data_IF_147087098646
#
_entry.id   IF_147087098646
#
_cell.length_a   1.000
_cell.length_b   1.000
_cell.length_c   1.000
_cell.angle_alpha   90.00
_cell.angle_beta   90.00
_cell.angle_gamma   90.00
#
_symmetry.space_group_name_H-M   'P 1'
#
loop_
_entity.id
_entity.type
_entity.pdbx_description
1 polymer ?
#
# COMPACT_ATOMS: atom_id res chain seq x y z
N UNK A 1 -2.22 12.51 -12.87
CA UNK A 1 -2.92 13.74 -11.60
C UNK A 1 -2.34 12.75 -10.31
N UNK A 2 -1.84 13.67 -9.61
CA UNK A 2 -1.16 13.40 -8.73
C UNK A 2 -2.32 13.66 -7.76
N UNK A 3 -2.85 12.88 -6.53
CA UNK A 3 -3.57 13.11 -5.78
C UNK A 3 -2.98 13.45 -4.08
N UNK A 4 -1.46 12.78 -4.00
CA UNK A 4 -0.94 13.41 -2.63
C UNK A 4 0.64 13.59 -3.17
N UNK A 5 1.44 14.53 -2.77
CA UNK A 5 2.25 15.04 -2.60
C UNK A 5 3.04 14.85 -1.60
N UNK A 6 4.56 14.67 -1.39
CA UNK A 6 5.30 14.25 -0.59
C UNK A 6 5.70 15.92 -0.01
N UNK A 7 5.62 16.51 0.96
CA UNK A 7 6.04 17.94 1.32
C UNK A 7 7.00 17.74 2.47
N UNK A 8 8.15 18.64 2.74
CA UNK A 8 8.61 18.21 3.89
C UNK A 8 8.80 16.97 4.45
N UNK A 9 9.11 16.14 4.46
CA UNK A 9 8.59 14.85 5.30
C UNK A 9 6.81 14.49 5.09
N UNK A 10 6.15 15.35 4.78
CA UNK A 10 4.65 15.66 4.84
C UNK A 10 3.85 14.94 3.93
N UNK A 11 2.85 14.12 4.26
CA UNK A 11 2.21 13.74 2.99
C UNK A 11 0.84 15.11 2.95
N UNK A 12 0.95 15.67 1.59
CA UNK A 12 0.08 17.03 1.38
C UNK A 12 -1.09 15.87 0.39
N UNK A 13 -2.57 16.94 0.45
CA UNK A 13 -3.49 16.02 -0.72
C UNK A 13 -3.53 17.06 -1.32
N UNK A 14 -3.69 16.83 -2.70
CA UNK A 14 -4.76 18.00 -4.00
C UNK A 14 -5.86 18.35 -3.92
N UNK A 15 -6.24 19.35 -3.36
CA UNK A 15 -7.41 19.74 -3.75
C UNK A 15 -8.52 18.76 -4.50
N UNK A 16 -7.78 18.44 -5.77
CA UNK A 16 -8.49 17.55 -6.63
C UNK A 16 -8.69 16.85 -6.36
N UNK A 17 -8.24 16.06 -4.98
CA UNK A 17 -8.53 14.77 -4.23
C UNK A 17 -9.88 14.54 -3.82
N UNK A 18 -10.31 15.88 -3.14
CA UNK A 18 -11.55 16.38 -2.62
C UNK A 18 -13.30 16.35 -3.77
N UNK A 19 -12.39 16.20 -5.18
CA UNK A 19 -13.36 16.09 -6.37
C UNK A 19 -14.23 14.77 -6.23
N UNK A 20 -13.37 13.90 -5.14
CA UNK A 20 -13.70 12.11 -5.76
C UNK A 20 -14.47 11.87 -4.31
N UNK A 21 -15.77 11.21 -4.58
CA UNK A 21 -16.22 10.54 -3.91
C UNK A 21 -15.99 10.30 -2.13
N UNK A 22 -14.96 9.52 -2.27
CA UNK A 22 -14.31 8.37 -1.27
C UNK A 22 -13.46 9.64 -0.43
N UNK A 23 -13.01 10.49 -0.41
CA UNK A 23 -11.86 11.19 0.06
C UNK A 23 -12.92 12.41 0.53
N UNK A 24 -14.10 12.97 -0.51
CA UNK A 24 -14.96 14.19 0.08
C UNK A 24 -15.85 13.78 1.02
N UNK A 25 -16.14 12.54 1.68
CA UNK A 25 -16.66 11.83 2.42
C UNK A 25 -16.09 11.89 3.64
N UNK A 26 -14.76 11.44 3.94
CA UNK A 26 -13.71 11.56 4.75
C UNK A 26 -13.89 13.11 5.41
N UNK A 27 -13.11 14.06 4.44
CA UNK A 27 -13.37 15.37 4.33
C UNK A 27 -14.81 16.14 5.44
N UNK A 28 -15.76 15.12 4.70
CA UNK A 28 -17.47 15.79 5.06
C UNK A 28 -17.63 15.37 6.90
N UNK A 29 -16.69 14.08 7.10
CA UNK A 29 -17.37 13.66 7.93
C UNK A 29 -16.59 14.53 9.05
N UNK A 30 -15.28 14.50 9.12
CA UNK A 30 -14.61 15.74 10.34
C UNK A 30 -15.20 17.17 10.48
N UNK A 31 -15.62 16.99 11.89
CA UNK A 31 -16.25 18.53 11.70
C UNK A 31 -15.11 19.82 12.29
N UNK A 32 -13.82 19.45 12.41
CA UNK A 32 -13.26 20.60 13.54
C UNK A 32 -13.06 21.67 12.14
N UNK A 33 -12.60 22.22 12.85
CA UNK A 33 -11.89 23.81 11.82
C UNK A 33 -10.57 23.53 12.05
N UNK A 34 -10.52 23.14 9.96
CA UNK A 34 -9.30 22.76 9.76
C UNK A 34 -9.09 21.60 9.11
N UNK A 35 -10.15 20.78 9.78
CA UNK A 35 -10.06 19.10 9.28
C UNK A 35 -9.04 18.25 9.37
N UNK A 36 -7.99 18.30 10.54
CA UNK A 36 -7.47 17.67 10.99
C UNK A 36 -7.34 16.34 10.90
N UNK A 37 -8.56 15.90 11.72
CA UNK A 37 -8.84 14.49 11.40
C UNK A 37 -8.75 13.79 10.08
N UNK A 38 -9.54 14.60 9.41
CA UNK A 38 -9.58 14.20 7.53
C UNK A 38 -8.46 14.21 6.89
N UNK A 39 -7.05 15.23 6.98
CA UNK A 39 -6.10 15.16 7.01
C UNK A 39 -4.97 14.19 6.93
N UNK A 40 -5.08 13.60 7.78
CA UNK A 40 -4.62 12.67 8.73
C UNK A 40 -5.09 11.27 8.34
N UNK A 41 -6.33 11.18 8.37
CA UNK A 41 -6.54 10.07 7.26
C UNK A 41 -6.29 9.72 6.03
N UNK A 42 -6.26 11.01 5.73
CA UNK A 42 -6.01 10.98 3.99
C UNK A 42 -4.17 10.84 3.71
N UNK A 43 -4.01 11.01 4.65
CA UNK A 43 -2.19 10.82 4.41
C UNK A 43 -1.84 8.98 5.35
N UNK A 44 -2.88 8.84 6.39
CA UNK A 44 -3.31 7.60 6.43
C UNK A 44 -3.40 6.44 5.36
N UNK A 45 -4.44 7.19 4.40
CA UNK A 45 -4.46 6.23 2.94
C UNK A 45 -3.12 6.00 1.75
N UNK A 46 -2.55 7.05 2.35
CA UNK A 46 -1.32 7.00 1.10
C UNK A 46 -0.40 6.26 1.32
N UNK A 47 -0.30 5.92 3.12
CA UNK A 47 0.34 5.56 2.89
C UNK A 47 0.42 3.79 3.04
N UNK A 48 -0.65 3.63 3.24
CA UNK A 48 -1.13 2.19 3.53
C UNK A 48 -1.63 1.74 2.10
N UNK A 49 -1.57 2.98 1.17
CA UNK A 49 -2.21 1.81 -0.25
C UNK A 49 -1.10 2.46 -1.71
N UNK A 50 -0.08 3.31 -0.78
CA UNK A 50 0.48 3.67 -2.23
C UNK A 50 2.02 2.37 -2.44
N UNK A 51 2.30 2.58 -3.75
CA UNK A 51 3.36 1.37 -3.36
C UNK A 51 4.79 2.47 -3.19
N UNK A 52 4.71 3.84 -3.36
CA UNK A 52 5.58 4.46 -3.17
C UNK A 52 6.23 4.71 -1.58
N UNK A 53 5.23 4.44 -0.85
CA UNK A 53 4.84 4.30 0.60
C UNK A 53 6.28 3.74 1.07
N UNK A 54 6.83 4.45 2.11
CA UNK A 54 7.73 4.04 2.90
C UNK A 54 7.12 2.94 3.75
N UNK A 55 6.23 2.24 3.94
CA UNK A 55 5.38 1.16 4.12
C UNK A 55 5.05 0.04 3.47
N UNK A 56 5.21 0.51 1.98
CA UNK A 56 5.00 -0.35 0.61
C UNK A 56 5.55 -1.80 1.62
N UNK A 57 6.27 -2.01 1.92
CA UNK A 57 7.18 -3.29 2.64
C UNK A 57 6.39 -3.96 3.67
N UNK A 58 5.58 -3.69 4.24
CA UNK A 58 5.16 -4.04 5.31
C UNK A 58 3.71 -4.57 5.08
N UNK A 59 3.71 -5.96 4.82
CA UNK A 59 2.65 -6.79 4.04
C UNK A 59 1.39 -7.46 5.50
N UNK A 60 1.82 -7.52 6.53
CA UNK A 60 0.68 -7.81 7.21
C UNK A 60 -0.06 -6.18 7.57
N UNK A 61 -1.56 -6.50 7.06
CA UNK A 61 -2.59 -5.43 7.18
C UNK A 61 -2.24 -4.63 9.11
N UNK A 62 -2.55 -5.82 9.74
CA UNK A 62 -2.30 -4.81 11.14
C UNK A 62 -1.02 -4.36 11.40
N UNK A 63 0.45 -4.88 10.93
CA UNK A 63 0.88 -4.05 11.70
C UNK A 63 1.38 -3.11 10.86
N UNK A 64 0.89 -2.72 9.60
CA UNK A 64 1.21 -1.74 8.92
C UNK A 64 0.33 -0.77 8.96
N UNK A 65 -1.14 -0.67 9.95
CA UNK A 65 -1.92 0.11 10.59
C UNK A 65 -1.32 0.64 12.09
N UNK A 66 -0.40 -0.06 12.99
CA UNK A 66 0.05 0.03 13.87
C UNK A 66 0.92 1.26 13.49
N UNK A 67 1.64 0.72 12.47
CA UNK A 67 2.87 1.73 12.11
C UNK A 67 2.35 2.98 11.43
N UNK A 68 1.65 3.24 10.66
CA UNK A 68 0.73 4.14 10.39
C UNK A 68 0.40 5.08 12.00
N UNK A 69 -0.31 4.55 12.33
CA UNK A 69 -1.26 5.24 13.40
C UNK A 69 0.22 6.18 14.66
N UNK A 70 1.28 5.36 14.14
CA UNK A 70 2.80 5.90 15.19
C UNK A 70 3.26 6.99 15.04
N UNK A 71 3.01 7.04 13.21
CA UNK A 71 3.93 8.03 12.20
C UNK A 71 2.98 9.14 12.19
N UNK A 72 1.51 8.95 11.37
CA UNK A 72 0.77 9.85 11.12
C UNK A 72 0.09 10.69 11.92
N UNK A 73 1.08 12.18 12.09
CA UNK A 73 0.38 13.39 12.86
C UNK A 73 -1.13 13.58 12.89
N UNK A 74 -1.52 13.04 14.06
CA UNK A 74 -3.24 14.35 13.76
C UNK A 74 -4.08 12.82 13.86
N UNK A 75 -3.51 11.73 14.11
CA UNK A 75 -4.36 10.43 14.12
C UNK A 75 -4.75 10.18 15.86
N UNK A 76 -5.99 10.45 15.83
CA UNK A 76 -6.01 10.20 17.55
C UNK A 76 -6.04 8.67 17.81
N UNK A 77 -5.19 8.81 19.40
CA UNK A 77 -4.73 7.10 19.40
C UNK A 77 -5.76 5.69 19.69
N UNK A 78 -7.41 6.58 20.47
CA UNK A 78 -8.45 5.55 19.42
C UNK A 78 -8.88 5.03 18.13
N UNK A 79 -8.32 6.09 17.26
CA UNK A 79 -8.87 5.27 15.79
C UNK A 79 -8.47 4.18 15.42
N UNK A 80 -9.58 3.80 14.86
CA UNK A 80 -9.76 2.48 14.06
C UNK A 80 -10.11 2.82 12.85
N UNK A 81 -9.41 2.41 11.80
CA UNK A 81 -9.98 2.44 10.30
C UNK A 81 -11.27 1.58 9.74
N UNK A 82 -11.93 2.58 9.86
CA UNK A 82 -13.80 2.00 9.26
C UNK A 82 -13.75 1.69 7.77
N UNK A 83 -15.63 1.88 7.49
CA UNK A 83 -15.51 1.48 6.01
C UNK A 83 -15.04 2.54 5.10
N UNK A 84 -15.46 4.17 5.51
CA UNK A 84 -14.90 4.72 4.48
C UNK A 84 -13.68 5.29 4.36
N UNK A 85 -12.63 5.00 5.63
CA UNK A 85 -11.60 4.59 5.59
C UNK A 85 -10.93 3.63 4.23
N UNK A 86 -11.66 1.96 4.48
CA UNK A 86 -11.08 1.24 3.48
C UNK A 86 -12.00 1.93 1.90
N UNK A 87 -13.10 2.23 2.15
CA UNK A 87 -13.32 2.94 0.95
C UNK A 87 -12.88 3.82 -0.35
N UNK A 88 -11.59 4.94 0.88
CA UNK A 88 -10.88 5.52 0.43
C UNK A 88 -9.84 5.07 -0.25
N UNK A 89 -9.23 4.00 0.42
CA UNK A 89 -8.11 2.89 0.30
C UNK A 89 -8.38 2.52 -1.06
N UNK A 90 -9.22 1.61 -1.58
CA UNK A 90 -9.47 1.01 -2.64
C UNK A 90 -9.85 1.68 -3.77
N UNK A 91 -10.26 2.80 -3.47
CA UNK A 91 -10.58 3.87 -4.80
C UNK A 91 -9.31 3.90 -5.39
N UNK A 92 -8.47 4.75 -4.27
CA UNK A 92 -7.11 5.30 -4.41
C UNK A 92 -6.21 4.02 -4.98
N UNK A 93 -6.22 2.65 -4.45
CA UNK A 93 -5.67 1.85 -5.27
C UNK A 93 -6.31 1.28 -6.63
N UNK A 94 -7.37 1.68 -7.25
CA UNK A 94 -7.86 1.19 -8.01
C UNK A 94 -6.81 2.23 -9.02
N UNK A 95 -6.98 3.65 -8.90
CA UNK A 95 -6.16 4.53 -9.37
C UNK A 95 -4.47 4.28 -10.05
N UNK A 96 -4.28 3.57 -9.09
CA UNK A 96 -2.47 2.79 -9.52
C UNK A 96 -2.72 1.44 -10.20
N UNK A 97 -3.69 1.02 -10.36
CA UNK A 97 -4.03 -0.19 -10.55
C UNK A 97 -3.21 -0.54 -12.35
N UNK A 98 -2.17 -1.64 -12.34
CA UNK A 98 -2.05 -1.93 -13.30
C UNK A 98 -1.66 -3.18 -13.27
N UNK A 99 -1.64 -4.01 -14.61
CA UNK A 99 -1.22 -5.82 -14.04
C UNK A 99 -0.24 -5.97 -13.54
N UNK A 100 0.95 -5.15 -13.59
CA UNK A 100 1.79 -5.44 -12.73
C UNK A 100 1.66 -5.25 -11.46
N UNK A 101 1.18 -3.88 -11.13
CA UNK A 101 0.13 -3.49 -9.64
C UNK A 101 -0.45 -4.88 -8.98
N UNK A 102 -1.50 -5.16 -9.67
CA UNK A 102 -1.94 -6.60 -9.39
C UNK A 102 -1.71 -7.54 -9.00
N UNK A 103 -0.20 -8.04 -9.87
CA UNK A 103 0.59 -9.39 -9.84
C UNK A 103 1.42 -9.35 -8.70
N UNK A 104 2.11 -7.95 -8.17
CA UNK A 104 2.49 -7.74 -6.95
C UNK A 104 1.95 -7.69 -6.33
N UNK A 105 0.63 -7.59 -5.41
CA UNK A 105 -0.19 -7.83 -4.52
C UNK A 105 -0.77 -8.86 -4.48
N UNK A 106 -1.07 -10.09 -5.55
CA UNK A 106 -0.91 -11.37 -5.31
C UNK A 106 0.29 -12.03 -4.84
N UNK A 107 1.47 -11.62 -5.42
CA UNK A 107 2.69 -12.21 -5.02
C UNK A 107 2.78 -11.90 -3.55
N UNK A 108 2.67 -10.72 -2.89
CA UNK A 108 2.78 -10.28 -1.54
C UNK A 108 1.66 -11.29 -0.33
N UNK A 109 0.54 -11.13 -1.09
CA UNK A 109 -0.20 -12.10 -0.41
C UNK A 109 0.23 -13.30 -0.15
N UNK A 110 0.24 -14.10 -1.51
CA UNK A 110 1.04 -16.03 -1.28
C UNK A 110 2.33 -15.74 -0.24
N UNK A 111 3.36 -14.65 -0.35
CA UNK A 111 4.23 -14.96 0.50
C UNK A 111 3.78 -14.82 2.09
N UNK A 112 2.97 -13.55 2.29
CA UNK A 112 2.58 -13.94 3.72
C UNK A 112 1.82 -14.90 4.11
N UNK A 113 0.75 -15.53 3.21
CA UNK A 113 -0.01 -16.93 3.78
C UNK A 113 1.08 -18.08 3.98
N UNK A 114 2.32 -17.95 3.42
CA UNK A 114 3.28 -19.19 3.30
C UNK A 114 4.63 -18.81 4.45
N UNK A 115 4.31 -17.24 4.96
CA UNK A 115 4.85 -16.91 5.87
C UNK A 115 4.61 -17.23 7.06
N UNK A 116 3.06 -17.24 7.39
CA UNK A 116 2.09 -17.37 8.28
C UNK A 116 2.16 -19.20 8.73
N UNK A 117 2.22 -20.01 7.29
CA UNK A 117 2.01 -20.96 7.52
C UNK A 117 3.13 -21.59 7.97
N UNK A 118 4.66 -21.17 8.09
CA UNK A 118 5.60 -22.29 8.27
C UNK A 118 5.79 -21.39 10.07
N UNK A 119 5.43 -20.54 9.89
CA UNK A 119 5.13 -19.86 11.27
C UNK A 119 4.43 -21.16 12.45
N UNK A 120 3.23 -20.99 12.17
CA UNK A 120 1.85 -21.51 12.79
C UNK A 120 1.92 -23.31 12.82
N UNK A 121 2.90 -23.84 11.47
CA UNK A 121 2.61 -25.23 11.42
C UNK A 121 3.18 -26.23 12.33
N UNK A 122 2.80 -27.02 13.08
CA UNK A 122 3.14 -28.08 14.23
C UNK A 122 3.92 -29.56 13.28
N UNK A 123 5.04 -29.45 12.94
CA UNK A 123 5.71 -30.83 12.58
C UNK A 123 5.28 -31.85 13.43
N UNK A 124 5.31 -31.89 14.51
CA UNK A 124 4.69 -33.31 15.49
C UNK A 124 3.25 -33.66 15.65
N UNK A 125 2.09 -32.72 14.53
CA UNK A 125 0.79 -33.11 14.41
C UNK A 125 0.61 -34.31 13.40
N UNK A 126 -0.34 -35.45 14.06
CA UNK A 126 -0.62 -36.17 13.69
C UNK A 126 -2.19 -36.77 13.38
N UNK A 127 -2.38 -37.53 12.21
CA UNK A 127 -4.28 -37.57 11.71
C UNK A 127 -4.03 -39.02 11.83
N UNK A 128 -4.87 -39.90 12.70
CA UNK A 128 -4.70 -41.39 12.07
C UNK A 128 -3.57 -42.10 12.36
N UNK A 129 -2.33 -41.41 13.59
CA UNK A 129 -1.22 -42.44 13.47
C UNK A 129 -0.59 -41.84 12.33
N UNK A 130 -0.58 -40.71 11.10
CA UNK A 130 0.30 -40.40 10.49
C UNK A 130 0.56 -38.78 10.38
N UNK A 131 1.98 -38.45 10.20
CA UNK A 131 1.83 -37.17 10.57
C UNK A 131 0.91 -36.74 9.38
N UNK A 132 0.64 -35.26 10.04
CA UNK A 132 -0.35 -34.12 9.22
C UNK A 132 0.29 -33.87 8.03
N UNK A 133 1.49 -33.29 7.96
CA UNK A 133 2.41 -32.58 7.26
C UNK A 133 3.79 -33.36 7.10
N UNK A 134 4.20 -33.23 5.93
CA UNK A 134 4.78 -34.06 5.11
C UNK A 134 6.44 -32.81 5.37
N UNK A 135 7.18 -32.84 6.32
CA UNK A 135 8.32 -32.98 6.58
C UNK A 135 9.31 -32.60 5.65
N UNK A 136 9.69 -33.11 4.63
CA UNK A 136 10.25 -32.81 3.47
C UNK A 136 9.55 -31.85 2.18
N UNK A 137 8.28 -32.00 1.96
CA UNK A 137 7.38 -30.59 1.22
C UNK A 137 8.03 -29.23 2.16
N UNK A 138 7.52 -29.02 3.74
CA UNK A 138 8.23 -27.95 3.88
C UNK A 138 9.63 -27.50 4.24
N UNK A 139 10.57 -28.36 4.08
CA UNK A 139 11.50 -28.09 4.07
C UNK A 139 12.33 -27.71 2.75
N UNK A 140 11.57 -28.49 1.62
CA UNK A 140 11.78 -27.76 0.25
C UNK A 140 11.16 -26.41 -0.23
N UNK A 141 9.95 -25.94 1.05
CA UNK A 141 9.38 -24.87 0.60
C UNK A 141 10.27 -23.51 1.11
N UNK A 142 10.90 -24.37 2.52
CA UNK A 142 12.16 -23.03 2.94
C UNK A 142 12.96 -23.14 2.21
N UNK A 143 13.67 -23.86 1.51
CA UNK A 143 14.93 -23.90 0.64
C UNK A 143 14.16 -22.71 -0.57
N UNK A 144 13.12 -22.65 -1.28
CA UNK A 144 12.51 -22.20 -1.94
C UNK A 144 12.44 -20.75 -1.59
N UNK A 145 12.21 -20.24 -0.53
CA UNK A 145 11.80 -18.86 -0.04
C UNK A 145 12.74 -17.69 -0.71
N UNK A 146 14.04 -18.23 -0.60
CA UNK A 146 15.24 -17.14 -1.05
C UNK A 146 14.45 -16.76 -2.40
N UNK A 147 14.08 -17.94 -3.04
CA UNK A 147 13.66 -17.59 -4.80
C UNK A 147 12.86 -16.65 -4.81
N UNK A 148 11.61 -17.01 -3.76
CA UNK A 148 10.35 -16.31 -3.90
C UNK A 148 10.80 -15.26 -3.52
N UNK A 149 11.47 -14.99 -2.64
CA UNK A 149 12.14 -13.37 -1.94
C UNK A 149 12.52 -12.13 -3.00
N UNK A 150 13.76 -13.23 -3.74
CA UNK A 150 14.26 -12.37 -4.99
C UNK A 150 13.49 -12.27 -6.00
N UNK A 151 12.36 -13.07 -6.38
CA UNK A 151 11.55 -12.44 -7.48
C UNK A 151 10.21 -11.77 -7.31
N UNK A 152 9.85 -11.66 -5.77
CA UNK A 152 9.35 -10.48 -5.20
C UNK A 152 9.75 -9.59 -5.38
N UNK A 153 11.30 -9.06 -5.25
CA UNK A 153 12.14 -7.92 -4.90
C UNK A 153 12.30 -7.36 -6.67
N UNK A 154 12.19 -8.11 -7.29
CA UNK A 154 12.68 -7.85 -8.47
C UNK A 154 11.58 -7.36 -9.22
N UNK A 155 10.36 -8.05 -8.87
CA UNK A 155 8.74 -7.44 -9.24
C UNK A 155 8.51 -5.98 -8.51
N UNK A 156 8.91 -6.10 -7.58
CA UNK A 156 8.88 -4.59 -6.81
C UNK A 156 9.58 -3.51 -7.51
N UNK A 157 10.53 -3.95 -8.01
CA UNK A 157 11.24 -2.70 -9.29
C UNK A 157 11.04 -2.65 -10.04
N UNK A 158 10.56 -3.85 -10.86
CA UNK A 158 9.81 -3.19 -12.07
C UNK A 158 8.63 -2.68 -11.58
N UNK A 159 7.78 -2.32 -11.22
CA UNK A 159 6.58 -1.88 -10.16
C UNK A 159 6.66 -0.82 -10.21
N UNK A 160 7.66 0.05 -9.60
CA UNK A 160 8.29 1.39 -9.02
C UNK A 160 8.58 2.13 -10.12
N UNK A 161 9.56 1.23 -11.04
CA UNK A 161 10.10 2.02 -12.31
C UNK A 161 8.66 2.11 -13.41
N UNK A 162 8.06 1.17 -13.34
CA UNK A 162 6.58 1.45 -14.29
C UNK A 162 5.80 2.90 -13.63
N UNK A 163 5.78 3.18 -12.67
CA UNK A 163 5.20 3.84 -12.04
C UNK A 163 5.80 5.37 -12.10
N UNK A 164 7.08 5.52 -11.81
CA UNK A 164 7.81 6.33 -11.95
C UNK A 164 7.86 7.16 -13.78
N UNK A 165 8.09 6.00 -14.78
CA UNK A 165 7.82 6.44 -15.93
C UNK A 165 6.94 6.49 -16.51
N UNK A 166 5.03 6.19 -15.86
CA UNK A 166 4.37 7.17 -16.42
C UNK A 166 3.64 8.34 -15.75
N UNK A 167 4.34 8.90 -14.42
CA UNK A 167 4.69 9.79 -13.85
C UNK A 167 5.30 10.84 -14.93
N UNK A 168 6.91 10.68 -15.03
CA UNK A 168 7.65 11.45 -15.89
C UNK A 168 7.09 11.54 -17.47
N UNK A 169 6.02 10.75 -17.89
CA UNK A 169 5.44 11.18 -19.31
C UNK A 169 4.28 11.87 -19.18
N UNK A 170 3.65 11.81 -17.96
CA UNK A 170 2.94 12.85 -17.35
C UNK A 170 2.93 14.50 -17.17
N UNK A 171 4.00 14.41 -16.64
CA UNK A 171 4.97 15.65 -16.46
C UNK A 171 5.52 16.39 -17.39
N UNK A 172 5.68 15.57 -18.46
CA UNK A 172 6.83 15.84 -19.55
C UNK A 172 5.81 16.77 -20.77
N UNK A 173 4.30 16.58 -20.46
CA UNK A 173 3.18 17.16 -20.92
C UNK A 173 2.95 18.66 -20.49
N UNK A 174 3.03 19.16 -19.54
CA UNK A 174 2.58 20.42 -18.90
C UNK A 174 4.09 21.89 -19.22
N UNK A 175 5.04 20.49 -19.26
CA UNK A 175 6.23 21.73 -19.61
C UNK A 175 6.13 22.46 -20.70
N UNK A 176 6.24 21.65 -21.95
CA UNK A 176 5.92 21.49 -23.57
C UNK A 176 5.15 22.83 -23.76
N UNK A 177 3.55 23.33 -23.13
CA UNK A 177 2.90 24.22 -23.32
C UNK A 177 3.01 25.69 -22.98
N UNK A 178 3.94 25.83 -22.54
CA UNK A 178 4.30 27.21 -21.54
C UNK A 178 5.44 27.51 -22.28
N UNK A 179 6.68 27.04 -22.46
CA UNK A 179 7.48 27.10 -23.22
C UNK A 179 7.99 27.68 -24.67
N UNK A 180 7.09 27.60 -25.39
CA UNK A 180 6.82 27.88 -27.38
C UNK A 180 5.89 28.85 -27.28
N UNK A 181 5.39 29.82 -26.53
CA UNK A 181 4.70 31.09 -26.32
C UNK A 181 5.00 32.45 -25.60
N UNK A 182 6.49 33.25 -26.43
CA UNK A 182 6.84 34.77 -26.21
C UNK A 182 7.74 34.47 -27.01
N UNK A 183 8.01 35.30 -28.67
CA UNK A 183 8.53 36.29 -29.35
C UNK A 183 7.69 36.88 -29.41
#
# INVERSE_FOLDING_TARGET
>A
MELFEIKEGQVAFSPQALTFVAFAKLWKRDKKKGKPIAVAEMAAVYFYADYKSDFSEIYNPQEKLDVIKSVVTGIPNDWEPDALFYEAVDFYKSRQETVSTILLGDARNAVDKISRFLREVNLNEEVNGKPKHDVKKIADTLGNLSKITESLQKLEEQVKKELQEKESMRGGHEKAIFEDGIV
#
